data_IF_999395925729
#
_entry.id   IF_999395925729
#
_cell.length_a   1.000
_cell.length_b   1.000
_cell.length_c   1.000
_cell.angle_alpha   90.00
_cell.angle_beta   90.00
_cell.angle_gamma   90.00
#
_symmetry.space_group_name_H-M   'P 1'
#
loop_
_entity.id
_entity.type
_entity.pdbx_description
1 polymer ?
#
# COMPACT_ATOMS: atom_id res chain seq x y z
N UNK A 1 3.44 -15.05 -11.04
CA UNK A 1 2.20 -14.32 -10.42
C UNK A 1 2.80 -13.61 -9.10
N UNK A 2 2.53 -12.44 -9.22
CA UNK A 2 2.86 -11.58 -8.43
C UNK A 2 2.53 -11.59 -7.00
N UNK A 3 3.34 -11.10 -5.91
CA UNK A 3 3.25 -10.42 -4.92
C UNK A 3 2.80 -9.61 -4.25
N UNK A 4 1.28 -9.58 -4.17
CA UNK A 4 1.04 -8.13 -3.75
C UNK A 4 1.21 -7.99 -2.57
N UNK A 5 1.08 -8.57 -1.20
CA UNK A 5 1.35 -8.73 -0.08
C UNK A 5 2.70 -7.88 -0.17
N UNK A 6 3.89 -8.61 0.02
CA UNK A 6 5.14 -7.97 -0.33
C UNK A 6 5.25 -6.56 -1.32
N UNK A 7 4.82 -6.34 -1.70
CA UNK A 7 4.17 -5.26 -2.94
C UNK A 7 3.98 -4.09 -2.09
N UNK A 8 2.72 -4.36 -1.77
CA UNK A 8 1.57 -3.01 -0.57
C UNK A 8 3.23 -2.97 0.68
N UNK A 9 3.47 -3.70 1.38
CA UNK A 9 4.77 -3.55 2.64
C UNK A 9 5.78 -2.29 1.37
N UNK A 10 6.00 -3.00 0.38
CA UNK A 10 7.61 -2.05 -0.28
C UNK A 10 6.75 -0.31 -0.50
N UNK A 11 5.52 -0.55 -1.05
CA UNK A 11 4.48 0.77 -0.95
C UNK A 11 4.67 1.58 0.01
N UNK A 12 3.94 0.75 1.15
CA UNK A 12 4.29 1.46 2.48
C UNK A 12 5.30 2.22 2.58
N UNK A 13 6.09 1.16 3.09
CA UNK A 13 7.48 1.70 3.53
C UNK A 13 8.31 2.75 2.42
N UNK A 14 7.87 2.86 1.13
CA UNK A 14 8.66 3.54 0.34
C UNK A 14 7.97 4.91 0.02
N UNK A 15 6.61 4.86 -0.13
CA UNK A 15 5.78 5.93 -0.60
C UNK A 15 4.80 6.35 0.53
N UNK A 16 4.37 5.44 1.46
CA UNK A 16 3.22 6.29 2.76
C UNK A 16 4.25 6.61 3.48
N UNK A 17 4.98 6.50 4.05
CA UNK A 17 5.85 6.72 5.35
C UNK A 17 6.73 7.84 5.43
N UNK A 18 6.96 7.71 4.22
CA UNK A 18 7.69 9.54 3.97
C UNK A 18 7.02 10.46 3.31
N UNK A 19 5.95 10.27 3.23
CA UNK A 19 4.81 11.43 3.00
C UNK A 19 4.53 11.95 4.59
N UNK A 20 5.46 11.65 5.57
CA UNK A 20 4.70 12.00 7.01
C UNK A 20 2.96 11.33 7.65
N UNK A 21 3.02 10.58 6.84
CA UNK A 21 1.66 9.38 7.24
C UNK A 21 2.45 8.87 8.95
N UNK A 22 2.07 9.27 9.40
CA UNK A 22 2.33 9.12 11.02
C UNK A 22 1.02 8.32 11.70
N UNK A 23 -0.01 8.25 11.32
CA UNK A 23 -0.95 7.89 12.25
C UNK A 23 -0.90 6.30 11.86
N UNK A 24 -0.39 5.15 12.78
CA UNK A 24 -0.38 3.78 12.91
C UNK A 24 -1.44 3.15 12.44
N UNK A 25 -3.19 3.69 12.51
CA UNK A 25 -4.14 2.94 11.94
C UNK A 25 -4.38 3.60 10.94
N UNK A 26 -4.11 4.54 10.15
CA UNK A 26 -3.69 5.11 8.89
C UNK A 26 -2.89 3.86 7.60
N UNK A 27 -1.74 3.45 8.52
CA UNK A 27 -0.68 2.96 7.65
C UNK A 27 -1.22 1.36 8.29
N UNK A 28 -2.03 0.50 8.92
CA UNK A 28 -2.54 -0.31 9.13
C UNK A 28 -3.48 -0.79 8.03
N UNK A 29 -4.41 0.63 7.40
CA UNK A 29 -5.58 0.77 6.72
C UNK A 29 -4.82 0.10 5.96
N UNK A 30 -3.88 1.00 5.55
CA UNK A 30 -3.21 0.40 3.75
C UNK A 30 -2.34 -0.55 3.73
N UNK A 31 -2.06 -1.64 4.93
CA UNK A 31 -1.77 -2.87 4.87
C UNK A 31 -2.45 -3.81 4.53
N UNK A 32 -3.79 -3.66 5.01
CA UNK A 32 -5.19 -4.55 5.24
C UNK A 32 -5.81 -4.35 3.78
N UNK A 33 -6.08 -3.26 3.20
CA UNK A 33 -6.75 -2.74 1.81
C UNK A 33 -6.06 -3.22 0.75
N UNK A 34 -6.85 -4.29 -0.01
CA UNK A 34 -5.88 -4.23 -1.20
C UNK A 34 -6.02 -3.59 -1.87
N UNK A 35 -4.96 -2.53 -2.37
CA UNK A 35 -4.96 -1.37 -3.15
C UNK A 35 -4.74 -2.03 -4.85
N UNK A 36 -4.33 -3.04 -5.12
CA UNK A 36 -4.19 -3.71 -6.29
C UNK A 36 -5.87 -4.25 -7.35
N UNK A 37 -6.60 -4.10 -6.11
CA UNK A 37 -8.22 -4.26 -6.58
C UNK A 37 -8.64 -2.98 -7.29
N UNK A 38 -8.26 -1.70 -6.69
CA UNK A 38 -8.51 -0.58 -7.32
C UNK A 38 -7.88 -0.04 -8.42
N UNK A 39 -6.77 -0.77 -8.99
CA UNK A 39 -6.02 -0.38 -9.73
C UNK A 39 -6.65 -0.78 -11.14
N UNK A 40 -6.95 0.38 -12.64
CA UNK A 40 -7.26 -0.07 -13.57
C UNK A 40 -6.29 -1.19 -14.25
N UNK A 41 -7.21 -1.98 -14.86
CA UNK A 41 -6.01 -3.03 -15.40
C UNK A 41 -5.32 -2.13 -17.05
N UNK A 42 -5.50 -0.87 -17.80
CA UNK A 42 -4.94 -0.14 -18.55
C UNK A 42 -5.38 0.88 -18.25
N UNK A 43 -5.09 2.51 -18.59
CA UNK A 43 -4.97 3.49 -18.90
C UNK A 43 -5.12 3.49 -19.85
#
# INVERSE_FOLDING_TARGET
MTDFVASRTTMVDTQIRPSEVTRYPIIEAMLAVPREAFVPDAW
#
